data_IF_632756313818
#
_entry.id   IF_632756313818
#
_cell.length_a   1.000
_cell.length_b   1.000
_cell.length_c   1.000
_cell.angle_alpha   90.00
_cell.angle_beta   90.00
_cell.angle_gamma   90.00
#
_symmetry.space_group_name_H-M   'P 1'
#
loop_
_entity.id
_entity.type
_entity.pdbx_description
1 polymer ?
#
# COMPACT_ATOMS: atom_id res chain seq x y z
N UNK A 1 -12.86 12.11 8.76
CA UNK A 1 -11.86 12.20 8.24
C UNK A 1 -11.91 12.44 7.03
N UNK A 2 -11.37 13.06 6.35
CA UNK A 2 -11.80 13.24 4.80
C UNK A 2 -11.71 12.15 3.98
N UNK A 3 -10.94 11.17 3.83
CA UNK A 3 -10.48 9.79 3.62
C UNK A 3 -11.81 8.86 3.29
N UNK A 4 -11.93 8.83 4.59
CA UNK A 4 -13.43 7.89 5.07
C UNK A 4 -14.68 8.18 4.16
N UNK A 5 -15.25 9.64 4.18
CA UNK A 5 -15.94 10.72 3.13
C UNK A 5 -15.87 10.57 2.11
N UNK A 6 -15.03 9.90 1.60
CA UNK A 6 -14.98 10.09 -0.17
C UNK A 6 -14.30 8.95 -0.25
N UNK A 7 -14.55 7.45 0.42
CA UNK A 7 -13.60 6.11 -0.21
C UNK A 7 -13.92 5.95 -1.44
N UNK A 8 -15.63 5.99 -1.62
CA UNK A 8 -16.31 5.38 -2.52
C UNK A 8 -16.04 5.95 -3.78
N UNK A 9 -16.22 7.61 -3.75
CA UNK A 9 -16.08 8.42 -5.02
C UNK A 9 -14.76 8.37 -5.22
N UNK A 10 -13.47 8.17 -4.13
CA UNK A 10 -12.15 7.74 -4.71
C UNK A 10 -12.09 6.55 -5.53
N UNK A 11 -12.79 5.49 -5.19
CA UNK A 11 -12.47 3.93 -5.90
C UNK A 11 -12.99 4.61 -7.46
N UNK A 12 -13.83 4.93 -7.29
CA UNK A 12 -14.59 5.29 -9.16
C UNK A 12 -13.68 5.97 -9.68
N UNK A 13 -13.26 7.40 -9.20
CA UNK A 13 -12.44 8.13 -9.82
C UNK A 13 -11.21 7.57 -10.42
N UNK A 14 -10.69 7.00 -9.44
CA UNK A 14 -9.02 6.01 -9.61
C UNK A 14 -8.94 4.98 -10.48
N UNK A 15 -10.15 4.56 -10.53
CA UNK A 15 -10.47 3.06 -11.68
C UNK A 15 -11.02 3.93 -12.90
N UNK A 16 -11.88 4.58 -12.94
CA UNK A 16 -12.44 5.34 -14.00
C UNK A 16 -11.55 6.50 -15.31
N UNK A 17 -11.31 7.15 -14.23
CA UNK A 17 -10.55 8.58 -15.29
C UNK A 17 -9.10 8.07 -15.53
N UNK A 18 -8.21 7.44 -14.63
CA UNK A 18 -7.36 7.17 -14.74
C UNK A 18 -6.53 6.42 -15.04
N UNK A 19 -7.36 5.30 -15.77
CA UNK A 19 -6.97 3.67 -16.30
C UNK A 19 -5.72 3.52 -16.83
N UNK A 20 -5.28 4.47 -17.96
CA UNK A 20 -3.82 3.91 -17.99
C UNK A 20 -2.58 4.68 -17.32
N UNK A 21 -3.03 5.69 -16.56
CA UNK A 21 -1.74 6.32 -15.45
C UNK A 21 -1.72 4.99 -14.61
N UNK A 22 -3.21 4.97 -14.48
CA UNK A 22 -2.83 3.40 -13.07
C UNK A 22 -2.96 1.80 -13.71
N UNK A 23 -2.55 1.63 -14.95
CA UNK A 23 -2.04 0.46 -15.52
C UNK A 23 -0.40 0.60 -15.29
N UNK A 24 0.16 1.90 -15.97
CA UNK A 24 1.52 1.91 -16.36
C UNK A 24 2.36 1.86 -14.08
N UNK A 25 1.39 2.90 -13.67
CA UNK A 25 1.98 2.36 -12.12
C UNK A 25 1.99 1.58 -11.42
N UNK A 26 0.94 0.15 -11.84
CA UNK A 26 0.37 -0.85 -11.55
C UNK A 26 2.14 -2.02 -12.05
N UNK A 27 2.05 -1.81 -13.33
CA UNK A 27 3.34 -2.61 -13.93
C UNK A 27 4.27 -2.20 -13.49
N UNK A 28 4.32 -0.86 -13.11
CA UNK A 28 6.20 -0.27 -12.78
C UNK A 28 6.41 -0.74 -11.05
N UNK A 29 5.23 -0.73 -10.34
CA UNK A 29 5.42 -2.08 -8.66
C UNK A 29 5.62 -2.93 -9.34
N UNK A 30 4.51 -3.71 -9.85
CA UNK A 30 4.48 -5.41 -10.05
C UNK A 30 6.53 -5.90 -10.77
N UNK A 31 7.04 -4.59 -11.41
CA UNK A 31 7.64 -5.40 -11.61
C UNK A 31 9.19 -5.40 -10.58
N UNK A 32 9.48 -4.58 -9.93
CA UNK A 32 9.88 -4.47 -8.40
C UNK A 32 9.78 -5.54 -7.45
N UNK A 33 8.40 -6.37 -7.51
CA UNK A 33 7.87 -7.61 -6.94
C UNK A 33 8.32 -9.34 -7.43
N UNK A 34 8.76 -9.89 -6.13
CA UNK A 34 8.92 -11.21 -6.30
C UNK A 34 8.42 -11.86 -5.59
N UNK A 35 8.75 -13.44 -6.11
CA UNK A 35 7.63 -14.32 -5.64
C UNK A 35 8.07 -14.79 -3.99
N UNK A 36 8.98 -14.37 -3.30
CA UNK A 36 9.50 -14.84 -2.51
C UNK A 36 9.85 -13.45 -1.21
N UNK A 37 9.14 -12.46 -1.68
CA UNK A 37 9.18 -11.22 -1.29
C UNK A 37 7.97 -11.02 0.31
N UNK A 38 8.12 -10.34 0.93
CA UNK A 38 7.23 -10.08 2.13
C UNK A 38 7.30 -8.65 1.99
N UNK A 39 6.31 -8.06 1.86
CA UNK A 39 5.65 -6.75 1.39
C UNK A 39 4.95 -6.21 2.21
N UNK A 40 5.46 -4.57 2.41
CA UNK A 40 4.54 -3.86 3.25
C UNK A 40 3.85 -3.14 1.96
N UNK A 41 2.62 -2.89 2.18
CA UNK A 41 1.74 -1.50 0.99
C UNK A 41 1.13 -0.51 2.31
N UNK A 42 1.95 0.52 2.28
CA UNK A 42 1.62 1.64 3.04
C UNK A 42 0.24 2.67 2.26
N UNK A 43 -0.86 3.29 3.05
CA UNK A 43 -2.17 3.80 2.21
C UNK A 43 -2.29 3.41 1.35
N UNK A 44 -3.10 1.95 1.36
CA UNK A 44 -3.38 1.36 0.05
C UNK A 44 -4.86 1.44 -0.26
N UNK A 45 -5.31 2.62 0.42
CA UNK A 45 -6.39 2.92 0.18
C UNK A 45 -8.02 1.86 -0.32
N UNK A 46 -8.38 1.81 -1.36
CA UNK A 46 -9.35 0.90 -1.62
C UNK A 46 -8.68 -0.29 -2.27
N UNK A 47 -7.25 -0.23 -2.68
CA UNK A 47 -6.48 -1.53 -2.84
C UNK A 47 -6.48 -1.58 -4.69
N UNK A 48 -6.56 -0.22 -5.17
CA UNK A 48 -5.79 -0.19 -6.37
C UNK A 48 -4.63 -1.06 -6.87
N UNK A 49 -3.58 -1.32 -5.89
CA UNK A 49 -2.48 -2.13 -6.03
C UNK A 49 -2.38 -3.45 -5.61
N UNK A 50 -2.88 -3.59 -4.49
CA UNK A 50 -3.03 -4.18 -3.48
C UNK A 50 -2.96 -5.83 -4.08
N UNK A 51 -4.12 -5.62 -5.34
CA UNK A 51 -4.23 -7.14 -5.69
C UNK A 51 -3.36 -7.46 -6.74
N UNK A 52 -2.60 -6.31 -7.27
CA UNK A 52 -1.33 -6.89 -8.85
C UNK A 52 -0.12 -7.04 -7.68
N UNK A 53 0.02 -6.56 -6.34
CA UNK A 53 1.18 -7.01 -5.69
C UNK A 53 1.34 -8.50 -5.08
N UNK A 54 0.08 -8.21 -4.68
CA UNK A 54 -0.28 -10.06 -3.89
C UNK A 54 -0.13 -11.14 -5.28
N UNK A 55 -0.70 -10.61 -6.25
CA UNK A 55 -0.39 -11.45 -7.27
C UNK A 55 1.26 -11.98 -7.22
N UNK A 56 1.81 -11.37 -6.49
CA UNK A 56 4.05 -11.09 -6.99
C UNK A 56 4.13 -11.81 -6.03
N UNK A 57 3.66 -11.27 -4.75
CA UNK A 57 4.85 -11.61 -3.59
C UNK A 57 4.34 -12.83 -3.08
N UNK A 58 5.02 -13.18 -1.54
CA UNK A 58 4.93 -14.56 -0.93
C UNK A 58 3.69 -13.73 0.25
N UNK A 59 3.72 -13.00 0.64
CA UNK A 59 2.94 -12.63 1.80
C UNK A 59 3.04 -10.28 1.89
N UNK A 60 1.71 -10.29 2.16
CA UNK A 60 1.19 -8.40 1.75
C UNK A 60 0.68 -8.06 3.07
N UNK A 61 1.45 -7.36 3.78
CA UNK A 61 0.28 -6.40 4.56
C UNK A 61 -0.16 -5.23 4.25
N UNK A 62 -1.29 -5.01 3.71
CA UNK A 62 -1.66 -3.94 3.00
C UNK A 62 -2.14 -2.90 4.36
N UNK A 63 -2.27 -1.47 4.63
CA UNK A 63 -2.02 -0.56 5.71
C UNK A 63 -2.83 0.74 4.73
N UNK A 64 -3.34 1.34 6.23
CA UNK A 64 -4.20 2.69 5.56
C UNK A 64 -4.48 2.91 6.92
N UNK A 65 -4.39 4.48 6.89
CA UNK A 65 -4.73 4.99 8.08
C UNK A 65 -6.53 5.02 8.15
N UNK A 66 -7.26 5.38 6.90
CA UNK A 66 -8.82 5.33 7.21
C UNK A 66 -9.00 3.98 6.84
N UNK A 67 -9.99 3.37 8.01
CA UNK A 67 -10.97 2.20 8.31
C UNK A 67 -11.89 1.73 7.64
N UNK A 68 -12.21 2.83 6.64
CA UNK A 68 -13.44 2.83 5.55
C UNK A 68 -12.50 2.54 4.37
N UNK A 69 -11.57 2.84 4.49
CA UNK A 69 -10.61 2.35 2.97
C UNK A 69 -10.30 0.67 3.16
N UNK A 70 -9.58 0.56 4.26
CA UNK A 70 -9.43 -0.69 4.43
C UNK A 70 -10.34 -1.50 4.07
N UNK A 71 -11.76 -1.21 4.80
CA UNK A 71 -12.95 -2.12 4.45
C UNK A 71 -12.84 -1.85 3.26
N UNK A 72 -13.05 -1.08 2.65
CA UNK A 72 -13.43 -1.47 0.78
C UNK A 72 -12.64 -2.12 0.15
N UNK A 73 -10.71 -2.07 0.78
CA UNK A 73 -9.82 -3.35 -0.27
C UNK A 73 -10.00 -4.48 0.87
N UNK A 74 -10.38 -5.02 1.78
CA UNK A 74 -10.74 -5.92 2.31
C UNK A 74 -11.98 -6.79 1.58
N UNK A 75 -12.60 -5.96 1.36
CA UNK A 75 -14.15 -6.78 0.84
C UNK A 75 -13.78 -7.13 -0.71
N UNK A 76 -13.32 -6.11 -1.09
CA UNK A 76 -12.25 -6.93 -2.80
C UNK A 76 -11.63 -7.93 -3.09
N UNK A 77 -10.98 -7.86 -2.04
CA UNK A 77 -9.71 -9.13 -1.71
C UNK A 77 -10.08 -10.16 -0.70
N UNK A 78 -11.19 -10.63 -0.46
CA UNK A 78 -10.94 -11.41 0.78
C UNK A 78 -11.05 -12.44 0.82
N UNK A 79 -10.46 -12.92 -0.94
CA UNK A 79 -10.67 -14.37 -1.44
C UNK A 79 -9.02 -14.32 -1.40
N UNK A 80 -7.91 -13.71 -1.43
CA UNK A 80 -6.76 -13.63 -1.12
C UNK A 80 -6.29 -13.98 0.27
N UNK A 81 -5.39 -15.43 -0.02
CA UNK A 81 -4.85 -15.69 1.29
C UNK A 81 -3.72 -14.93 1.46
N UNK A 82 -2.99 -14.42 0.66
CA UNK A 82 -1.58 -14.11 1.33
C UNK A 82 -1.40 -12.20 1.93
N UNK A 83 -2.85 -11.95 1.77
CA UNK A 83 -3.16 -10.34 2.26
C UNK A 83 -3.37 -10.19 3.29
N UNK A 84 -2.73 -9.58 4.57
CA UNK A 84 -3.41 -8.80 5.53
C UNK A 84 -3.87 -7.14 5.93
N UNK A 85 -4.74 -6.68 6.27
CA UNK A 85 -5.06 -5.77 6.46
C UNK A 85 -4.87 -5.27 7.37
N UNK A 86 -4.12 -4.18 7.44
CA UNK A 86 -3.56 -3.05 9.42
C UNK A 86 -3.85 -1.90 9.09
N UNK A 87 -5.34 -1.60 10.35
CA UNK A 87 -5.30 -0.07 10.50
C UNK A 87 -2.98 0.50 10.93
N UNK A 88 -2.93 1.19 10.26
CA UNK A 88 -1.54 1.88 10.51
C UNK A 88 -1.25 3.36 9.98
N UNK A 89 -0.82 3.97 11.35
CA UNK A 89 -0.24 5.73 10.86
C UNK A 89 0.99 5.40 10.27
N UNK A 90 1.41 6.18 8.92
CA UNK A 90 2.60 5.82 7.97
C UNK A 90 4.09 6.37 8.91
N UNK A 91 3.62 7.30 9.68
CA UNK A 91 4.72 7.95 10.48
C UNK A 91 4.89 7.12 11.98
N UNK A 92 4.20 6.33 12.47
CA UNK A 92 4.57 5.52 13.39
C UNK A 92 4.50 4.06 13.08
N UNK A 93 4.92 3.37 12.41
CA UNK A 93 4.49 1.75 12.09
C UNK A 93 5.09 1.06 13.05
N UNK A 94 4.01 0.12 13.38
CA UNK A 94 4.52 -1.00 14.78
C UNK A 94 4.90 -2.15 14.22
N UNK A 95 6.06 -2.19 13.29
CA UNK A 95 7.05 -3.11 12.73
C UNK A 95 8.67 -3.11 13.37
N UNK A 96 9.15 -4.06 13.48
CA UNK A 96 11.14 -4.06 13.58
C UNK A 96 11.67 -3.31 12.49
N UNK A 97 12.95 -2.91 12.87
CA UNK A 97 13.31 -2.88 11.55
C UNK A 97 14.11 -3.87 10.62
N UNK A 98 13.95 -3.35 9.42
CA UNK A 98 14.36 -4.53 8.03
C UNK A 98 13.14 -5.46 8.06
N UNK A 99 11.95 -5.19 8.66
CA UNK A 99 10.93 -6.11 8.90
C UNK A 99 10.63 -6.98 7.59
N UNK A 100 10.70 -6.09 6.27
CA UNK A 100 9.80 -6.49 4.56
C UNK A 100 11.03 -6.25 3.85
N UNK A 101 11.04 -6.90 2.50
CA UNK A 101 11.70 -7.38 1.70
C UNK A 101 11.31 -5.88 0.55
N UNK A 102 10.50 -5.66 0.34
CA UNK A 102 9.87 -4.55 -0.36
C UNK A 102 8.66 -3.28 0.32
N UNK A 103 9.03 -2.42 0.37
CA UNK A 103 8.46 -1.39 1.02
C UNK A 103 7.51 -0.48 -0.32
N UNK A 104 6.37 -0.46 0.02
CA UNK A 104 5.07 0.62 -1.40
C UNK A 104 4.28 1.62 -0.77
N UNK A 105 4.63 3.04 -0.95
CA UNK A 105 3.91 3.69 -0.96
C UNK A 105 3.97 4.59 -1.86
N UNK A 106 2.31 4.53 -2.57
CA UNK A 106 2.16 5.17 -4.01
C UNK A 106 1.43 6.17 -3.74
N UNK A 107 1.46 7.17 -4.33
CA UNK A 107 0.84 8.48 -4.06
C UNK A 107 0.12 9.23 -3.33
N UNK A 108 1.12 8.72 -2.31
CA UNK A 108 1.19 9.62 -0.31
C UNK A 108 1.88 10.39 0.10
N UNK A 109 2.55 10.58 -0.04
CA UNK A 109 3.94 11.18 0.44
C UNK A 109 3.65 12.75 0.78
N UNK A 110 3.08 13.26 -0.89
CA UNK A 110 2.28 14.60 -1.19
C UNK A 110 1.21 14.66 -0.48
N UNK A 111 0.02 14.30 0.44
CA UNK A 111 -0.56 14.56 1.07
C UNK A 111 -0.35 14.49 2.51
N UNK A 112 1.10 13.82 3.16
CA UNK A 112 1.29 14.05 4.47
C UNK A 112 1.63 15.05 5.39
N UNK A 113 1.47 15.69 6.51
CA UNK A 113 1.59 16.62 7.20
C UNK A 113 3.14 16.05 7.77
N UNK A 114 3.67 15.14 8.08
CA UNK A 114 5.02 14.95 8.38
C UNK A 114 5.53 14.37 7.21
N UNK A 115 5.94 13.99 6.17
CA UNK A 115 6.54 13.60 5.00
C UNK A 115 7.81 12.60 5.43
N UNK A 116 8.92 13.41 5.96
CA UNK A 116 9.92 13.38 6.30
C UNK A 116 10.04 12.12 7.70
N UNK A 117 8.71 12.05 8.64
CA UNK A 117 8.93 11.24 9.59
C UNK A 117 8.11 9.65 8.93
N UNK A 118 7.47 10.29 8.10
CA UNK A 118 7.07 9.20 7.32
C UNK A 118 7.96 8.41 5.90
N UNK A 119 8.92 9.20 5.47
CA UNK A 119 10.21 8.43 4.57
C UNK A 119 11.07 7.70 5.54
N UNK A 120 11.34 8.33 6.62
CA UNK A 120 12.10 7.46 7.89
C UNK A 120 11.56 6.21 8.32
N UNK A 121 10.08 6.34 8.48
CA UNK A 121 9.83 4.81 9.18
C UNK A 121 9.54 4.01 7.64
N UNK A 122 8.99 4.33 6.75
CA UNK A 122 9.63 3.39 5.47
C UNK A 122 11.00 2.71 4.99
N UNK A 123 11.46 3.49 5.22
CA UNK A 123 13.06 2.95 5.54
C UNK A 123 13.31 2.03 6.60
N UNK A 124 13.35 2.66 7.45
CA UNK A 124 13.31 1.77 8.83
C UNK A 124 12.82 0.39 8.92
N UNK A 125 11.64 0.29 7.97
CA UNK A 125 10.90 -1.26 8.24
C UNK A 125 11.67 -2.19 7.10
N UNK A 126 12.00 -1.32 5.79
CA UNK A 126 12.46 -1.69 5.07
C UNK A 126 13.81 -2.63 5.20
N UNK A 127 14.15 -3.85 4.96
CA UNK A 127 15.25 -4.59 5.23
C UNK A 127 16.64 -3.96 4.38
N UNK A 128 17.59 -3.91 4.78
CA UNK A 128 18.75 -3.33 3.64
C UNK A 128 19.11 -4.23 2.48
N UNK A 129 19.24 -3.60 1.12
CA UNK A 129 19.05 -4.31 0.35
C UNK A 129 18.09 -4.62 0.02
N UNK A 130 16.95 -4.44 0.16
CA UNK A 130 15.01 -4.42 0.02
C UNK A 130 14.80 -2.85 -0.83
N UNK A 131 13.72 -3.27 -1.21
CA UNK A 131 13.11 -2.21 -2.24
C UNK A 131 12.19 -1.25 -1.77
N UNK A 132 12.41 0.19 -1.83
CA UNK A 132 11.63 0.99 -1.06
C UNK A 132 10.44 1.92 -2.69
N UNK A 133 9.93 1.75 -2.79
CA UNK A 133 8.82 1.78 -4.08
C UNK A 133 7.58 2.73 -4.18
#
# INVERSE_FOLDING_TARGET
>A
MFWDRVAWVYDVFANGINRRANRAMCAAVAAHIGPEDEVLECACGTGLLTGVIAARCRALTATDFSEKMLAQAERKYANCRNVRFVQADITKLDYPDGRFDAVVAANVIHLLDEPLQALRELDRVCRPGGRLI
#
